data_IF_995970223422
#
_entry.id   IF_995970223422
#
_cell.length_a   1.000
_cell.length_b   1.000
_cell.length_c   1.000
_cell.angle_alpha   90.00
_cell.angle_beta   90.00
_cell.angle_gamma   90.00
#
_symmetry.space_group_name_H-M   'P 1'
#
loop_
_entity.id
_entity.type
_entity.pdbx_description
1 polymer ?
#
# COMPACT_ATOMS: atom_id res chain seq x y z
N UNK A 1 -9.85 -16.21 15.57
CA UNK A 1 -8.93 -14.62 15.85
C UNK A 1 -7.74 -15.26 15.79
N UNK A 2 -6.53 -15.29 14.98
CA UNK A 2 -5.52 -15.69 14.85
C UNK A 2 -4.38 -14.55 15.99
N UNK A 3 -4.97 -13.20 16.48
CA UNK A 3 -4.28 -12.39 16.84
C UNK A 3 -3.62 -11.39 15.63
N UNK A 4 -3.87 -11.60 14.34
CA UNK A 4 -3.24 -10.86 13.49
C UNK A 4 -3.84 -9.74 13.77
N UNK A 5 -2.52 -8.49 13.74
CA UNK A 5 -3.37 -6.97 13.80
C UNK A 5 -4.09 -6.72 12.17
N UNK A 6 -4.83 -5.41 12.59
CA UNK A 6 -5.26 -4.67 11.49
C UNK A 6 -4.12 -4.13 10.48
N UNK A 7 -3.95 -4.28 9.58
CA UNK A 7 -2.90 -4.41 8.20
C UNK A 7 -3.12 -3.21 7.20
N UNK A 8 -1.97 -2.49 6.80
CA UNK A 8 -1.82 -2.17 5.81
C UNK A 8 -1.73 -3.21 4.49
N UNK A 9 -2.72 -3.76 3.58
CA UNK A 9 -2.51 -4.97 3.31
C UNK A 9 -1.78 -4.93 1.93
N UNK A 10 -1.29 -3.61 1.20
CA UNK A 10 -0.71 -3.43 0.15
C UNK A 10 0.44 -2.11 0.10
N UNK A 11 1.41 -2.17 -0.33
CA UNK A 11 2.15 -1.12 0.09
C UNK A 11 3.48 -0.83 -1.39
N UNK A 12 3.21 0.38 -1.69
CA UNK A 12 4.15 0.87 -2.65
C UNK A 12 5.20 1.30 -1.79
N UNK A 13 6.77 0.82 -1.84
CA UNK A 13 7.90 1.16 -1.26
C UNK A 13 9.37 1.60 -2.42
N UNK A 14 10.42 2.07 -1.17
CA UNK A 14 11.39 2.71 -2.53
C UNK A 14 12.57 2.51 -1.46
N UNK A 15 13.32 2.66 -2.15
CA UNK A 15 14.45 2.86 -1.14
C UNK A 15 15.09 3.90 -0.77
N UNK A 16 15.79 4.19 0.80
CA UNK A 16 16.32 5.59 1.06
C UNK A 16 17.23 6.09 0.30
N UNK A 17 17.73 5.55 -0.64
CA UNK A 17 18.99 6.09 -1.23
C UNK A 17 18.53 7.02 -2.63
N UNK A 18 17.24 6.00 -3.29
CA UNK A 18 16.67 6.58 -4.12
C UNK A 18 15.56 7.98 -3.50
N UNK A 19 15.17 7.73 -2.45
CA UNK A 19 14.64 8.76 -1.89
C UNK A 19 15.53 10.33 -1.74
N UNK A 20 16.54 9.95 -1.24
CA UNK A 20 17.03 10.89 -0.70
C UNK A 20 17.95 11.60 -2.12
N UNK A 21 18.08 11.26 -2.97
CA UNK A 21 18.76 11.70 -4.63
C UNK A 21 17.28 12.38 -5.47
N UNK A 22 16.16 12.10 -5.56
CA UNK A 22 15.19 12.07 -6.08
C UNK A 22 14.03 12.68 -5.64
N UNK A 23 14.07 13.18 -4.50
CA UNK A 23 12.94 13.83 -3.68
C UNK A 23 11.84 14.76 -4.91
N UNK A 24 12.41 15.12 -5.37
CA UNK A 24 10.89 15.80 -6.00
C UNK A 24 10.13 14.75 -7.17
N UNK A 25 10.79 14.14 -7.78
CA UNK A 25 10.79 12.55 -8.89
C UNK A 25 9.93 11.96 -7.80
N UNK A 26 10.17 11.30 -6.48
CA UNK A 26 9.13 10.45 -5.50
C UNK A 26 7.89 11.17 -5.23
N UNK A 27 7.80 12.28 -5.10
CA UNK A 27 6.96 13.11 -4.35
C UNK A 27 5.80 13.12 -5.71
N UNK A 28 6.36 13.36 -7.18
CA UNK A 28 5.12 14.04 -7.99
C UNK A 28 4.87 12.71 -8.39
N UNK A 29 5.21 11.01 -8.41
CA UNK A 29 5.40 9.56 -8.22
C UNK A 29 3.74 9.36 -7.70
N UNK A 30 4.27 9.63 -6.41
CA UNK A 30 3.17 8.95 -5.13
C UNK A 30 1.84 10.43 -5.59
N UNK A 31 1.81 11.45 -5.39
CA UNK A 31 1.16 12.28 -6.10
C UNK A 31 -0.01 11.95 -7.08
N UNK A 32 1.07 11.55 -8.03
CA UNK A 32 -0.05 11.24 -9.41
C UNK A 32 -0.58 9.91 -9.11
N UNK A 33 0.18 9.08 -8.54
CA UNK A 33 -0.91 7.99 -8.35
C UNK A 33 -1.72 7.57 -7.31
N UNK A 34 -1.79 8.79 -6.12
CA UNK A 34 -3.00 9.16 -4.98
C UNK A 34 -3.93 9.64 -5.98
N UNK A 35 -3.87 11.08 -7.28
CA UNK A 35 -4.57 11.30 -7.75
C UNK A 35 -5.23 9.88 -9.08
N UNK A 36 -4.57 9.09 -9.35
CA UNK A 36 -4.94 7.87 -9.99
C UNK A 36 -6.18 7.19 -9.46
N UNK A 37 -5.70 6.59 -7.77
CA UNK A 37 -6.56 5.91 -6.89
C UNK A 37 -7.92 6.93 -6.47
N UNK A 38 -8.01 7.88 -6.38
CA UNK A 38 -8.77 9.01 -6.39
C UNK A 38 -9.97 9.03 -7.42
N UNK A 39 -9.51 9.13 -8.78
CA UNK A 39 -9.47 8.68 -10.47
C UNK A 39 -10.38 7.26 -10.17
N UNK A 40 -9.85 6.08 -10.01
CA UNK A 40 -10.50 4.87 -10.11
C UNK A 40 -12.14 4.41 -8.86
N UNK A 41 -11.73 5.26 -7.77
CA UNK A 41 -12.99 5.47 -6.74
C UNK A 41 -14.15 6.06 -7.31
N UNK A 42 -13.92 7.78 -7.98
CA UNK A 42 -14.89 8.55 -8.70
C UNK A 42 -15.28 7.87 -9.68
N UNK A 43 -14.50 7.25 -10.67
CA UNK A 43 -14.97 6.55 -12.01
C UNK A 43 -14.23 5.22 -12.01
N UNK A 44 -15.28 4.41 -11.17
CA UNK A 44 -14.49 3.17 -11.21
C UNK A 44 -14.99 2.28 -12.78
N UNK A 45 -16.10 2.25 -13.29
CA UNK A 45 -16.57 1.60 -15.03
C UNK A 45 -15.03 2.37 -15.50
N UNK A 46 -14.42 3.10 -15.97
CA UNK A 46 -13.50 4.36 -16.55
C UNK A 46 -12.02 3.03 -16.58
N UNK A 47 -11.66 3.30 -14.88
CA UNK A 47 -10.67 2.91 -14.41
C UNK A 47 -10.86 1.38 -15.03
N UNK A 48 -11.76 0.77 -14.46
CA UNK A 48 -11.20 -0.65 -15.02
C UNK A 48 -11.57 -0.90 -16.87
N UNK A 49 -11.63 0.04 -17.40
CA UNK A 49 -11.66 -0.51 -18.56
C UNK A 49 -10.28 0.26 -19.28
N UNK A 50 -9.54 1.32 -18.80
CA UNK A 50 -8.24 2.09 -18.93
C UNK A 50 -7.32 0.46 -18.25
N UNK A 51 -7.86 -0.18 -17.41
CA UNK A 51 -6.75 -1.14 -16.50
C UNK A 51 -7.21 -2.38 -17.55
N UNK A 52 -8.43 -2.73 -18.40
CA UNK A 52 -8.35 -4.00 -19.24
C UNK A 52 -7.77 -3.69 -20.67
N UNK A 53 -7.76 -2.12 -21.14
CA UNK A 53 -7.08 -1.87 -22.43
C UNK A 53 -5.24 -2.05 -22.05
N UNK A 54 -4.95 -1.91 -21.07
CA UNK A 54 -3.67 -1.81 -20.42
C UNK A 54 -3.20 -3.00 -20.69
N UNK A 55 -3.77 -4.48 -20.09
CA UNK A 55 -3.46 -5.35 -20.18
C UNK A 55 -4.83 -6.25 -21.01
N UNK A 56 -5.10 -6.10 -22.36
CA UNK A 56 -5.78 -7.07 -23.27
C UNK A 56 -5.04 -8.52 -23.17
N UNK A 57 -3.91 -8.78 -22.88
CA UNK A 57 -3.91 -10.29 -23.11
C UNK A 57 -3.69 -10.79 -21.63
N UNK A 58 -3.75 -10.19 -20.90
CA UNK A 58 -3.87 -11.08 -19.32
C UNK A 58 -5.54 -11.12 -18.71
N UNK A 59 -5.76 -9.80 -18.81
CA UNK A 59 -7.15 -9.49 -18.35
C UNK A 59 -8.71 -9.48 -19.46
N UNK A 60 -8.45 -10.72 -19.63
CA UNK A 60 -9.77 -11.00 -20.33
C UNK A 60 -11.45 -11.12 -19.76
N UNK A 61 -11.50 -11.47 -18.47
CA UNK A 61 -12.73 -11.37 -17.76
C UNK A 61 -13.26 -9.99 -17.38
N UNK A 62 -13.48 -9.35 -17.88
CA UNK A 62 -13.85 -7.95 -17.48
C UNK A 62 -15.36 -7.46 -16.80
N UNK A 63 -15.68 -8.70 -16.58
CA UNK A 63 -16.58 -8.94 -14.86
C UNK A 63 -16.26 -8.94 -13.75
N UNK A 64 -14.89 -10.14 -13.92
CA UNK A 64 -14.42 -10.08 -12.81
C UNK A 64 -13.57 -8.84 -12.32
N UNK A 65 -13.05 -7.89 -13.44
CA UNK A 65 -12.56 -6.87 -13.29
C UNK A 65 -13.28 -5.65 -12.54
N UNK A 66 -14.43 -5.46 -13.11
CA UNK A 66 -15.87 -4.78 -12.67
C UNK A 66 -16.13 -5.21 -10.98
N UNK A 67 -16.22 -6.80 -11.27
CA UNK A 67 -16.36 -7.15 -9.78
C UNK A 67 -15.67 -6.37 -8.46
N UNK A 68 -14.18 -6.92 -8.82
CA UNK A 68 -12.81 -6.65 -7.74
C UNK A 68 -12.65 -5.21 -7.41
N UNK A 69 -12.84 -4.30 -8.28
CA UNK A 69 -13.21 -2.76 -8.36
C UNK A 69 -14.21 -2.44 -7.37
N UNK A 70 -15.43 -2.71 -7.86
CA UNK A 70 -16.47 -2.83 -6.72
C UNK A 70 -15.97 -2.94 -5.81
N UNK A 71 -15.67 -4.37 -5.29
CA UNK A 71 -15.49 -5.18 -3.83
C UNK A 71 -13.96 -4.21 -3.29
N UNK A 72 -13.26 -3.66 -3.88
CA UNK A 72 -12.03 -3.06 -3.31
C UNK A 72 -12.54 -1.43 -2.69
N UNK A 73 -13.58 -0.72 -3.73
CA UNK A 73 -14.42 0.36 -3.69
C UNK A 73 -14.91 0.14 -2.32
N UNK A 74 -16.50 -0.51 -1.77
CA UNK A 74 -17.06 -0.64 -0.95
C UNK A 74 -16.52 -1.27 0.18
N UNK A 75 -15.34 -2.28 0.73
CA UNK A 75 -14.55 -2.43 1.13
C UNK A 75 -13.70 -1.36 1.80
N UNK A 76 -13.51 -0.13 1.25
CA UNK A 76 -12.91 0.87 1.93
C UNK A 76 -11.10 0.71 1.40
N UNK A 77 -11.24 -0.13 0.30
CA UNK A 77 -9.13 -0.65 0.46
C UNK A 77 -8.55 0.66 -0.80
N UNK A 78 -9.85 1.02 -1.55
CA UNK A 78 -8.46 1.99 -2.34
C UNK A 78 -8.79 4.08 -1.38
N UNK A 79 -9.85 3.83 -0.99
CA UNK A 79 -9.80 5.38 -0.19
C UNK A 79 -10.67 4.83 1.47
N UNK A 80 -10.27 5.18 2.26
CA UNK A 80 -10.86 4.73 3.47
C UNK A 80 -11.36 5.47 3.99
N UNK A 81 -13.05 5.26 5.05
CA UNK A 81 -13.66 5.43 5.30
C UNK A 81 -13.85 7.25 5.72
N UNK A 82 -12.64 7.53 6.23
CA UNK A 82 -12.44 9.05 6.37
C UNK A 82 -11.69 9.49 4.99
N UNK A 83 -11.87 9.09 3.75
CA UNK A 83 -11.77 10.07 2.59
C UNK A 83 -10.11 9.84 2.30
N UNK A 84 -9.05 8.92 3.53
CA UNK A 84 -7.74 9.07 2.69
C UNK A 84 -7.41 7.70 2.05
N UNK A 85 -6.63 8.34 0.98
CA UNK A 85 -5.76 7.45 0.11
C UNK A 85 -4.19 8.05 0.37
N UNK A 86 -3.62 6.68 0.60
CA UNK A 86 -2.04 6.13 0.51
C UNK A 86 -2.01 6.77 2.32
N UNK A 87 -2.38 7.43 2.98
CA UNK A 87 -1.75 7.59 4.36
C UNK A 87 -1.42 6.69 4.89
N UNK A 88 0.05 6.54 5.04
CA UNK A 88 0.38 5.40 6.45
C UNK A 88 -0.07 5.66 7.80
N UNK A 89 -0.95 4.47 8.36
CA UNK A 89 -1.49 5.19 9.85
C UNK A 89 0.05 4.06 10.62
N UNK A 90 0.94 5.00 11.68
CA UNK A 90 1.69 4.27 12.44
C UNK A 90 1.01 3.22 13.44
N UNK A 91 0.16 3.39 13.79
CA UNK A 91 -0.29 2.34 14.77
C UNK A 91 -0.60 0.90 14.02
N UNK A 92 -0.46 0.99 12.67
CA UNK A 92 -1.23 -0.40 12.04
C UNK A 92 0.37 -0.75 11.98
N UNK A 93 1.51 0.04 11.37
CA UNK A 93 2.68 -0.51 10.92
C UNK A 93 3.74 -0.70 11.96
N UNK A 94 3.16 -0.36 13.47
CA UNK A 94 4.02 -0.90 14.98
C UNK A 94 3.52 -1.94 15.12
N UNK A 95 1.94 -1.85 15.04
CA UNK A 95 1.20 -3.40 15.56
C UNK A 95 1.67 -4.48 14.67
N UNK A 96 1.80 -4.12 13.34
CA UNK A 96 2.30 -5.29 12.60
C UNK A 96 3.41 -5.96 12.81
N UNK A 97 4.51 -5.11 13.00
CA UNK A 97 6.28 -5.10 12.63
C UNK A 97 5.95 -5.96 14.27
N UNK A 98 5.10 -5.20 15.11
CA UNK A 98 5.42 -5.92 16.74
C UNK A 98 5.14 -7.55 17.03
N UNK A 99 4.19 -7.46 15.82
CA UNK A 99 3.31 -9.04 15.78
C UNK A 99 4.64 -9.92 15.55
N UNK A 100 4.53 -9.30 13.85
CA UNK A 100 6.17 -10.04 13.26
C UNK A 100 7.44 -10.02 14.26
N UNK A 101 7.83 -9.35 15.02
CA UNK A 101 9.04 -9.34 15.42
C UNK A 101 8.72 -10.46 17.20
N UNK A 102 7.50 -10.05 17.66
CA UNK A 102 6.75 -11.27 18.94
C UNK A 102 6.64 -12.76 18.23
N UNK A 103 6.44 -13.21 16.74
CA UNK A 103 6.18 -14.29 16.46
C UNK A 103 8.10 -14.87 16.11
N UNK A 104 9.09 -14.18 16.05
CA UNK A 104 9.99 -14.20 16.08
C UNK A 104 10.50 -14.67 14.22
N UNK A 105 9.86 -14.14 13.28
CA UNK A 105 10.50 -14.25 11.96
C UNK A 105 10.97 -13.24 11.38
N UNK A 106 11.23 -11.88 12.25
CA UNK A 106 11.98 -10.93 11.86
C UNK A 106 13.46 -11.21 11.77
N UNK A 107 14.46 -11.65 10.92
CA UNK A 107 15.44 -11.77 10.71
C UNK A 107 16.35 -10.92 10.56
N UNK A 108 17.68 -11.11 10.81
CA UNK A 108 19.07 -10.46 10.27
C UNK A 108 19.21 -11.14 9.24
N UNK A 109 20.59 -10.18 8.19
CA UNK A 109 20.83 -10.59 7.56
C UNK A 109 21.50 -12.31 7.00
N UNK A 110 21.69 -12.86 8.25
CA UNK A 110 22.33 -14.39 8.33
C UNK A 110 20.88 -15.42 8.87
N UNK A 111 19.94 -14.36 8.66
CA UNK A 111 18.68 -15.54 8.98
C UNK A 111 18.66 -15.69 10.39
N UNK A 112 19.24 -15.10 11.15
CA UNK A 112 18.89 -15.35 12.61
C UNK A 112 17.65 -14.11 13.33
N UNK A 113 16.62 -14.64 14.09
CA UNK A 113 15.69 -13.94 14.67
C UNK A 113 16.70 -12.55 15.36
N UNK A 114 15.88 -11.27 15.59
CA UNK A 114 16.46 -10.08 16.10
C UNK A 114 16.06 -10.22 17.32
N UNK A 115 16.70 -9.78 18.31
CA UNK A 115 17.00 -9.25 19.38
C UNK A 115 16.34 -8.47 20.25
N UNK A 116 16.44 -7.25 19.82
CA UNK A 116 15.97 -5.81 19.65
C UNK A 116 14.62 -5.84 18.90
N UNK A 117 13.39 -5.42 19.15
CA UNK A 117 12.33 -4.75 18.43
C UNK A 117 13.06 -3.66 17.34
N UNK A 118 13.00 -3.62 15.97
CA UNK A 118 13.08 -1.93 15.21
C UNK A 118 12.53 -1.06 15.93
N UNK A 119 12.75 0.06 15.27
CA UNK A 119 11.89 1.55 15.28
C UNK A 119 11.22 1.24 14.02
N UNK A 120 9.81 0.30 13.82
CA UNK A 120 9.42 0.11 12.90
C UNK A 120 8.72 1.34 12.03
N UNK A 121 8.49 2.76 13.41
CA UNK A 121 8.55 4.39 12.91
C UNK A 121 8.98 4.78 12.06
N UNK A 122 10.24 4.78 11.97
CA UNK A 122 11.46 4.56 10.89
C UNK A 122 11.28 3.86 9.29
N UNK A 123 10.23 2.61 9.36
CA UNK A 123 10.11 2.26 7.87
C UNK A 123 9.32 2.50 6.68
N UNK A 124 8.47 3.82 7.29
CA UNK A 124 7.71 4.08 6.35
C UNK A 124 7.60 6.02 6.58
N UNK A 125 6.94 6.54 5.67
CA UNK A 125 7.07 8.08 5.47
C UNK A 125 5.73 8.54 4.99
N UNK A 126 5.21 9.85 5.21
CA UNK A 126 3.93 10.36 4.73
C UNK A 126 4.26 11.62 3.90
N UNK A 127 5.63 11.84 3.77
CA UNK A 127 6.48 13.24 3.53
C UNK A 127 6.33 13.38 1.95
N UNK A 128 5.79 12.31 1.17
CA UNK A 128 5.76 12.61 0.06
C UNK A 128 4.33 12.81 -1.04
N UNK A 129 3.09 12.57 0.03
CA UNK A 129 1.90 12.58 -0.14
C UNK A 129 1.55 14.11 -0.54
N UNK A 130 2.23 14.80 -0.45
CA UNK A 130 1.57 16.55 -0.78
C UNK A 130 2.95 17.39 -1.29
#
# INVERSE_FOLDING_TARGET
DYGVPDEHTTLIVSSNAFLATNPKAAAAFVQATRAGYAFAVDHAKEAGELLVAANQDTLTNTALIDASLKALNDGHFLKSAAGAIGTMDKAKMEAMGGYLFASGILLDGNGKALKDKPDLGAYFTNEFLE
#
